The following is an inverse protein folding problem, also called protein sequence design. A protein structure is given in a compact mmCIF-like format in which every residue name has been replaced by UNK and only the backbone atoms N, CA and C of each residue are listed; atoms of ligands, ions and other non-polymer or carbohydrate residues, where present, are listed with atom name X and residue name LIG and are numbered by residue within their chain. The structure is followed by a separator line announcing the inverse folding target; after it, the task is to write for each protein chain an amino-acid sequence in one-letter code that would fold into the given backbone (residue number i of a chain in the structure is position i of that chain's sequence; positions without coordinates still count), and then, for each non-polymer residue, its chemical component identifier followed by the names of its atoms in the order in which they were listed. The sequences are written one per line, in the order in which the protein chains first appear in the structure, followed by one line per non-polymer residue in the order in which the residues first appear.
data_IF_554963430517
#
_entry.id   IF_554963430517
#
_cell.length_a   1.000
_cell.length_b   1.000
_cell.length_c   1.000
_cell.angle_alpha   90.00
_cell.angle_beta   90.00
_cell.angle_gamma   90.00
#
_symmetry.space_group_name_H-M   'P 1'
#
loop_
_entity.id
_entity.type
_entity.pdbx_description
1 polymer ?
#
# COMPACT_ATOMS: atom_id res chain seq x y z
N UNK A 1 3.79 15.00 9.05
CA UNK A 1 3.63 14.31 7.85
C UNK A 1 2.42 14.02 8.07
N UNK A 2 1.72 13.95 7.01
CA UNK A 2 0.41 12.42 6.53
C UNK A 2 0.84 11.20 6.03
N UNK A 3 0.10 10.37 5.51
CA UNK A 3 -0.14 8.77 5.29
C UNK A 3 -1.36 8.78 4.52
N UNK A 4 -1.36 8.64 3.13
CA UNK A 4 -2.38 7.96 2.48
C UNK A 4 -2.39 6.64 2.03
N UNK A 5 -2.67 5.87 2.17
CA UNK A 5 -2.77 4.75 1.41
C UNK A 5 -4.11 4.81 0.46
N UNK A 6 -4.17 3.80 -0.58
CA UNK A 6 -4.93 4.13 -1.68
C UNK A 6 -5.11 2.49 -2.33
N UNK A 7 -5.80 1.81 -2.06
CA UNK A 7 -6.32 0.82 -2.28
C UNK A 7 -7.41 1.24 -3.92
N UNK A 8 -6.64 1.46 -5.07
CA UNK A 8 -6.32 1.71 -6.33
C UNK A 8 -7.38 0.52 -6.92
N UNK A 9 -8.89 1.45 -7.65
CA UNK A 9 -9.25 0.37 -8.69
C UNK A 9 -8.37 0.31 -9.99
N UNK A 10 -8.09 -0.57 -10.61
CA UNK A 10 -7.29 -0.40 -11.83
C UNK A 10 -7.80 -0.32 -12.84
N UNK A 11 -9.12 -0.91 -13.35
CA UNK A 11 -10.18 -0.94 -14.45
C UNK A 11 -10.86 -0.56 -13.99
N UNK A 12 -12.27 -0.85 -13.53
CA UNK A 12 -13.21 -0.80 -13.08
C UNK A 12 -13.33 -0.85 -11.91
N UNK A 13 -14.54 -0.68 -10.74
CA UNK A 13 -14.40 -0.64 -9.50
C UNK A 13 -14.07 0.37 -8.27
N UNK A 14 -14.69 0.52 -7.61
CA UNK A 14 -14.35 1.71 -6.29
C UNK A 14 -12.79 1.53 -5.71
N UNK A 15 -12.38 2.61 -5.07
CA UNK A 15 -10.96 2.33 -4.26
C UNK A 15 -11.02 2.61 -2.99
N UNK A 16 -10.16 2.03 -1.97
CA UNK A 16 -10.51 2.37 -0.46
C UNK A 16 -9.07 3.58 -0.28
N UNK A 17 -9.47 4.31 0.49
CA UNK A 17 -8.68 4.79 1.44
C UNK A 17 -8.63 5.68 2.34
N UNK A 18 -7.47 5.36 3.16
CA UNK A 18 -7.06 5.45 4.44
C UNK A 18 -6.24 6.85 4.49
N UNK A 19 -6.30 7.53 5.97
CA UNK A 19 -5.99 8.99 6.24
C UNK A 19 -5.28 8.44 7.45
N UNK A 20 -4.08 8.64 7.66
CA UNK A 20 -2.98 8.97 9.14
C UNK A 20 -2.19 10.06 9.18
N UNK A 21 -1.65 10.42 10.04
CA UNK A 21 -1.33 11.37 10.36
C UNK A 21 0.26 11.08 11.42
N UNK A 22 1.00 11.99 11.64
CA UNK A 22 2.20 11.37 12.55
C UNK A 22 1.51 12.55 13.61
N UNK A 23 1.78 11.54 14.49
CA UNK A 23 1.83 12.64 15.85
C UNK A 23 2.62 12.34 16.47
N UNK A 24 3.52 13.08 18.20
CA UNK A 24 4.49 12.45 18.59
C UNK A 24 5.03 11.25 18.98
N UNK A 25 4.30 10.36 19.23
CA UNK A 25 4.53 8.76 19.82
C UNK A 25 4.16 7.61 18.59
N UNK A 26 4.45 8.22 17.68
CA UNK A 26 3.53 7.34 16.23
C UNK A 26 2.52 8.30 15.04
N UNK A 27 1.41 7.11 14.74
CA UNK A 27 0.77 7.19 13.81
C UNK A 27 -0.83 7.66 14.51
N UNK A 28 -1.78 8.35 13.97
CA UNK A 28 -3.13 8.59 14.51
C UNK A 28 -3.59 8.13 12.81
N UNK A 29 -4.65 7.00 13.20
CA UNK A 29 -5.87 7.10 12.02
C UNK A 29 -7.05 8.80 11.99
N UNK A 30 -7.12 9.58 10.62
CA UNK A 30 -7.80 10.27 10.72
C UNK A 30 -9.36 9.69 9.91
N UNK A 31 -9.31 9.00 9.37
CA UNK A 31 -10.45 7.92 8.50
C UNK A 31 -10.22 7.62 7.22
N UNK A 32 -11.49 6.34 7.18
CA UNK A 32 -11.52 6.00 5.94
C UNK A 32 -12.27 6.23 4.97
N UNK A 33 -12.43 6.27 3.49
CA UNK A 33 -12.90 6.74 2.69
C UNK A 33 -13.06 5.65 1.66
N UNK A 34 -13.90 5.82 0.80
CA UNK A 34 -14.47 4.67 -0.77
C UNK A 34 -14.61 5.68 -2.14
N UNK A 35 -14.38 5.75 -2.90
CA UNK A 35 -14.51 6.47 -4.20
C UNK A 35 -14.85 5.77 -4.93
N UNK A 36 -15.70 5.75 -5.90
CA UNK A 36 -15.96 5.32 -6.99
C UNK A 36 -14.89 5.47 -8.28
N UNK A 37 -14.37 6.32 -8.66
CA UNK A 37 -13.25 7.12 -9.26
C UNK A 37 -11.93 7.25 -8.72
N UNK A 38 -11.26 7.38 -10.04
CA UNK A 38 -9.94 7.63 -9.51
C UNK A 38 -9.69 8.97 -9.56
N UNK A 39 -10.82 9.83 -9.91
CA UNK A 39 -10.77 11.48 -10.07
C UNK A 39 -11.26 11.62 -8.95
N UNK A 40 -12.39 10.63 -8.35
CA UNK A 40 -12.87 10.93 -6.92
C UNK A 40 -12.22 11.00 -5.93
N UNK A 41 -10.99 10.17 -6.01
CA UNK A 41 -9.74 9.80 -5.37
C UNK A 41 -9.26 10.90 -5.30
N UNK A 42 -8.49 11.73 -6.53
CA UNK A 42 -7.56 12.59 -6.61
C UNK A 42 -7.96 13.86 -6.03
N UNK A 43 -9.70 13.82 -5.92
CA UNK A 43 -10.57 15.47 -5.45
C UNK A 43 -10.01 15.06 -4.11
N UNK A 44 -10.51 13.75 -3.50
CA UNK A 44 -10.30 13.54 -1.84
C UNK A 44 -8.98 13.88 -1.42
N UNK A 45 -7.66 13.64 -1.99
CA UNK A 45 -7.01 13.77 -1.41
C UNK A 45 -6.25 15.24 -1.79
N UNK A 46 -7.08 16.04 -2.39
CA UNK A 46 -7.10 17.17 -2.05
C UNK A 46 -7.51 18.37 -1.21
N UNK A 47 -8.77 17.55 -0.78
CA UNK A 47 -9.31 17.80 0.54
C UNK A 47 -8.63 17.29 1.81
N UNK A 48 -8.00 16.59 1.94
CA UNK A 48 -7.54 15.38 2.79
C UNK A 48 -6.26 16.35 3.11
N UNK A 49 -4.87 16.87 2.14
CA UNK A 49 -3.85 16.90 2.45
C UNK A 49 -4.02 18.69 1.85
N UNK A 50 -3.53 19.45 3.03
CA UNK A 50 -3.32 20.91 3.12
C UNK A 50 -2.30 21.01 1.63
N UNK A 51 -2.63 22.34 1.08
CA UNK A 51 -1.79 22.79 0.13
C UNK A 51 -0.38 22.80 0.90
N UNK A 52 0.85 22.16 -0.28
CA UNK A 52 2.78 22.35 0.45
C UNK A 52 2.64 21.35 1.82
N UNK A 53 1.72 20.85 2.18
CA UNK A 53 1.82 19.85 3.33
C UNK A 53 2.60 18.96 3.22
N UNK A 54 3.71 18.26 3.79
CA UNK A 54 4.12 17.08 3.91
C UNK A 54 3.75 15.53 3.67
N UNK A 55 3.38 15.20 3.15
CA UNK A 55 2.49 13.65 3.09
C UNK A 55 2.98 13.06 1.60
N UNK A 56 2.91 11.39 2.24
CA UNK A 56 3.06 10.50 1.34
C UNK A 56 2.11 9.28 0.93
N UNK A 57 1.70 9.11 -0.51
CA UNK A 57 0.52 8.50 -0.91
C UNK A 57 1.52 7.25 -1.19
N UNK A 58 0.61 6.22 -0.43
CA UNK A 58 1.30 4.29 -0.91
C UNK A 58 -0.05 3.84 -1.38
N UNK A 59 0.36 3.73 -3.09
CA UNK A 59 -0.66 3.47 -3.90
C UNK A 59 -1.03 1.73 -4.42
N UNK A 60 -2.18 1.12 -4.37
CA UNK A 60 -2.13 -0.79 -4.74
C UNK A 60 -1.80 -0.53 -5.96
N UNK A 61 -1.20 0.15 -6.62
CA UNK A 61 -0.92 0.32 -8.03
C UNK A 61 -0.32 0.24 -8.89
N UNK A 62 0.56 -0.18 -10.01
CA UNK A 62 1.63 0.16 -10.55
C UNK A 62 1.78 1.58 -11.86
N UNK A 63 1.71 2.32 -10.65
CA UNK A 63 1.71 4.11 -11.04
C UNK A 63 3.15 4.07 -12.13
N UNK A 64 4.26 3.81 -12.45
CA UNK A 64 5.40 3.64 -12.99
C UNK A 64 6.12 2.21 -14.18
N UNK A 65 5.34 2.15 -15.14
CA UNK A 65 4.84 1.30 -16.15
C UNK A 65 5.72 1.83 -17.58
N UNK A 66 7.31 1.35 -17.68
CA UNK A 66 8.10 1.80 -18.56
C UNK A 66 8.19 0.62 -19.74
N UNK A 67 7.78 -0.55 -19.31
CA UNK A 67 7.93 -1.68 -20.51
C UNK A 67 6.04 -1.91 -21.64
N UNK A 68 6.89 -2.19 -22.65
CA UNK A 68 5.48 -2.13 -23.16
C UNK A 68 4.86 -3.49 -23.05
N UNK A 69 5.84 -4.61 -23.03
CA UNK A 69 5.26 -6.00 -22.68
C UNK A 69 6.04 -6.59 -21.82
N UNK A 70 5.61 -7.97 -21.11
CA UNK A 70 6.05 -8.79 -20.10
C UNK A 70 5.92 -8.15 -18.53
N UNK A 71 7.04 -8.33 -17.62
CA UNK A 71 7.04 -7.88 -16.40
C UNK A 71 8.16 -7.16 -16.32
N UNK A 72 7.80 -6.43 -15.73
CA UNK A 72 9.05 -5.40 -14.73
C UNK A 72 9.76 -6.36 -13.90
N UNK A 73 10.76 -5.40 -13.70
CA UNK A 73 11.92 -6.04 -12.49
C UNK A 73 10.96 -6.30 -11.43
N UNK A 74 10.52 -4.99 -10.77
CA UNK A 74 9.79 -5.01 -9.47
C UNK A 74 8.85 -6.13 -9.73
N UNK A 75 7.97 -6.53 -10.67
CA UNK A 75 6.72 -7.78 -10.67
C UNK A 75 7.77 -8.93 -10.34
N UNK A 76 9.32 -9.45 -11.21
CA UNK A 76 9.48 -10.64 -11.20
C UNK A 76 10.48 -10.69 -9.62
N UNK A 77 10.99 -9.58 -9.15
CA UNK A 77 11.50 -9.88 -7.50
C UNK A 77 10.75 -10.13 -6.44
N UNK A 78 8.68 -9.28 -7.02
CA UNK A 78 7.93 -9.27 -5.93
C UNK A 78 7.87 -11.60 -5.87
N UNK A 79 7.55 -11.80 -7.42
CA UNK A 79 7.14 -13.22 -7.72
C UNK A 79 8.36 -13.68 -7.11
N UNK A 80 9.71 -13.40 -6.83
CA UNK A 80 10.90 -14.74 -6.86
C UNK A 80 10.84 -14.49 -5.05
N UNK A 81 10.69 -13.32 -4.30
CA UNK A 81 10.61 -13.51 -2.84
C UNK A 81 9.37 -13.57 -2.08
N UNK A 82 8.27 -13.36 -2.92
CA UNK A 82 6.83 -13.69 -2.19
C UNK A 82 6.52 -14.55 -2.93
N UNK A 83 6.80 -15.34 -3.65
CA UNK A 83 5.74 -16.54 -4.52
C UNK A 83 5.32 -17.80 -3.60
N UNK A 84 6.31 -17.98 -2.76
CA UNK A 84 6.28 -19.04 -1.46
C UNK A 84 5.32 -18.77 -0.38
N UNK A 85 4.39 -17.25 -0.79
CA UNK A 85 3.64 -17.35 0.70
C UNK A 85 2.11 -17.33 0.22
N UNK A 86 2.37 -17.67 -1.45
CA UNK A 86 1.45 -16.79 -2.39
C UNK A 86 0.63 -15.39 -2.88
N UNK A 87 2.03 -14.76 -2.69
CA UNK A 87 1.78 -13.65 -2.40
C UNK A 87 3.13 -12.76 -4.33
N UNK A 88 2.65 -13.49 -4.83
CA UNK A 88 3.20 -13.19 -5.83
C UNK A 88 2.14 -11.70 -7.19
N UNK A 89 3.10 -10.84 -7.82
CA UNK A 89 2.24 -9.59 -8.27
C UNK A 89 1.74 -10.20 -9.50
N UNK A 90 0.51 -9.01 -9.98
CA UNK A 90 0.03 -9.01 -11.47
C UNK A 90 0.84 -8.43 -12.21
N UNK A 91 1.62 -8.94 -13.24
CA UNK A 91 2.57 -8.18 -13.91
C UNK A 91 1.80 -7.01 -14.70
N UNK A 92 2.76 -5.44 -14.53
CA UNK A 92 2.21 -4.38 -15.27
C UNK A 92 3.26 -4.29 -16.87
N UNK A 93 2.99 -4.13 -17.64
CA UNK A 93 3.10 -3.51 -18.95
C UNK A 93 2.35 -2.58 -19.58
N UNK A 94 2.72 -1.60 -20.43
CA UNK A 94 2.10 -0.90 -21.44
C UNK A 94 0.78 -1.23 -21.75
N UNK A 95 1.04 -2.78 -22.09
CA UNK A 95 -0.43 -3.34 -23.65
C UNK A 95 -1.45 -3.92 -22.26
N UNK A 96 -1.20 -3.41 -21.40
CA UNK A 96 -2.80 -3.86 -20.05
C UNK A 96 -3.71 -2.98 -20.29
N UNK A 97 -5.35 -3.41 -20.33
CA UNK A 97 -6.25 -2.16 -20.60
C UNK A 97 -5.91 -1.53 -19.38
N UNK A 98 -5.50 -1.76 -18.31
CA UNK A 98 -5.36 -0.53 -16.96
C UNK A 98 -4.34 0.55 -16.81
N UNK A 99 -3.34 0.14 -17.64
CA UNK A 99 -2.04 0.52 -18.03
C UNK A 99 -1.96 1.92 -17.91
N UNK A 100 -2.94 3.06 -19.10
CA UNK A 100 -3.13 4.05 -19.45
C UNK A 100 -3.78 4.98 -18.18
N UNK A 101 -4.25 4.26 -17.27
CA UNK A 101 -5.44 4.74 -16.16
C UNK A 101 -4.54 5.12 -15.01
N UNK A 102 -3.67 4.11 -14.78
CA UNK A 102 -2.63 4.36 -13.72
C UNK A 102 -1.78 4.88 -14.02
N UNK A 103 -1.26 5.18 -14.67
CA UNK A 103 0.58 6.02 -15.72
C UNK A 103 -0.05 7.28 -15.20
N UNK A 104 -1.74 7.68 -15.46
CA UNK A 104 -2.30 9.15 -15.16
C UNK A 104 -2.49 9.51 -14.14
N UNK A 105 -2.80 8.50 -13.27
CA UNK A 105 -3.06 8.47 -11.72
C UNK A 105 -1.43 9.41 -11.33
N UNK A 106 -0.58 8.33 -11.66
CA UNK A 106 0.92 8.51 -10.98
C UNK A 106 1.28 10.30 -11.49
N UNK A 107 1.02 10.35 -12.87
CA UNK A 107 1.65 11.66 -13.33
C UNK A 107 0.63 12.81 -12.73
N UNK A 108 -1.08 12.64 -12.08
CA UNK A 108 -1.54 13.69 -11.64
C UNK A 108 -0.92 13.69 -10.34
N UNK A 109 -0.76 12.84 -9.38
CA UNK A 109 0.25 12.71 -8.05
C UNK A 109 1.20 13.52 -8.08
N UNK A 110 1.88 13.40 -9.43
CA UNK A 110 3.35 14.62 -9.37
C UNK A 110 2.94 15.52 -10.17
N UNK A 111 2.05 15.75 -10.61
CA UNK A 111 1.44 17.01 -10.74
C UNK A 111 1.39 17.96 -9.61
N UNK A 112 0.71 17.35 -8.65
CA UNK A 112 0.30 17.63 -7.54
C UNK A 112 2.30 17.75 -6.18
N UNK A 113 3.13 17.47 -6.63
CA UNK A 113 4.17 17.78 -6.20
C UNK A 113 4.66 16.37 -5.10
N UNK A 114 3.94 15.69 -5.44
CA UNK A 114 4.14 13.95 -4.90
C UNK A 114 5.12 13.36 -5.73
N UNK A 115 6.24 13.55 -5.90
CA UNK A 115 7.68 12.90 -6.21
C UNK A 115 7.90 11.25 -6.05
N UNK A 116 8.05 10.34 -7.14
CA UNK A 116 8.69 9.14 -6.76
C UNK A 116 9.20 8.96 -6.04
N UNK A 117 9.75 7.87 -4.91
CA UNK A 117 10.59 7.80 -3.83
C UNK A 117 10.87 6.46 -3.79
N UNK A 118 11.66 5.77 -4.67
CA UNK A 118 12.08 4.77 -4.46
C UNK A 118 13.38 4.93 -3.58
N UNK A 119 13.92 6.08 -3.18
CA UNK A 119 14.73 6.08 -2.05
C UNK A 119 14.24 7.95 -1.53
N UNK A 120 14.63 7.38 -0.07
CA UNK A 120 14.23 8.60 1.18
C UNK A 120 15.22 8.52 1.96
N UNK A 121 15.58 9.69 2.73
CA UNK A 121 16.32 9.87 4.21
C UNK A 121 14.99 10.09 4.90
N UNK A 122 14.98 8.47 6.03
CA UNK A 122 14.28 8.71 7.07
C UNK A 122 13.42 9.73 7.71
N UNK A 123 12.55 9.69 8.19
CA UNK A 123 11.10 11.14 8.70
C UNK A 123 12.11 12.50 8.57
N UNK A 124 12.68 12.22 6.60
CA UNK A 124 12.71 13.98 6.52
C UNK A 124 11.29 14.06 5.69
N UNK A 125 10.27 15.29 6.18
CA UNK A 125 9.64 15.78 5.52
C UNK A 125 9.39 16.08 4.08
N UNK A 126 8.14 15.77 3.23
CA UNK A 126 8.22 15.94 1.78
C UNK A 126 7.03 15.28 1.11
N UNK A 127 7.13 15.67 -0.07
CA UNK A 127 5.52 15.19 -0.64
C UNK A 127 6.04 13.84 -1.46
N UNK A 128 5.68 12.54 -1.27
CA UNK A 128 5.91 11.49 -2.05
C UNK A 128 5.23 10.69 -2.41
N UNK A 129 5.10 9.74 -3.37
CA UNK A 129 4.43 8.82 -3.78
C UNK A 129 5.12 7.46 -4.10
N UNK A 130 5.11 6.44 -3.78
CA UNK A 130 5.12 4.68 -3.81
C UNK A 130 4.27 4.29 -4.52
N UNK A 131 4.59 2.97 -5.20
CA UNK A 131 3.84 1.72 -5.40
C UNK A 131 3.87 0.49 -4.17
N UNK A 132 3.01 0.11 -3.47
CA UNK A 132 2.92 -0.63 -2.90
C UNK A 132 2.13 -1.84 -2.86
N UNK A 133 2.38 -3.15 -2.55
CA UNK A 133 1.79 -4.06 -2.95
C UNK A 133 0.95 -5.01 -0.95
N UNK A 134 -0.26 -4.59 -0.85
CA UNK A 134 -0.62 -5.16 0.53
C UNK A 134 -0.33 -6.29 0.91
N UNK A 135 -0.45 -7.34 0.04
CA UNK A 135 -0.09 -8.64 0.41
C UNK A 135 1.27 -8.95 0.71
N UNK A 136 2.40 -8.94 0.33
CA UNK A 136 3.76 -8.84 0.78
C UNK A 136 3.88 -7.98 1.80
N UNK A 137 3.05 -6.85 2.26
CA UNK A 137 3.05 -6.04 3.05
C UNK A 137 2.72 -6.57 4.41
N UNK A 138 1.18 -7.28 4.43
CA UNK A 138 0.62 -8.20 5.25
C UNK A 138 1.82 -9.06 6.01
N UNK A 139 2.27 -9.84 4.84
CA UNK A 139 3.28 -10.97 5.01
C UNK A 139 4.55 -10.92 5.80
N UNK A 140 5.11 -9.60 5.39
CA UNK A 140 5.96 -9.29 6.82
C UNK A 140 5.79 -8.50 7.97
N UNK A 141 4.82 -8.00 8.06
CA UNK A 141 4.02 -7.06 9.41
C UNK A 141 3.50 -8.15 9.99
N UNK A 142 2.75 -8.44 9.43
CA UNK A 142 1.69 -9.98 10.13
C UNK A 142 2.63 -11.27 11.24
N UNK A 143 3.62 -11.63 10.27
CA UNK A 143 3.90 -12.42 10.30
C UNK A 143 3.23 -13.68 9.48
N UNK A 144 2.90 -13.44 8.88
CA UNK A 144 2.24 -14.64 7.83
C UNK A 144 2.65 -15.77 7.41
N UNK A 145 2.47 -17.00 7.31
CA UNK A 145 3.15 -17.98 6.44
C UNK A 145 2.45 -17.91 5.10
N UNK A 146 1.37 -17.26 4.63
CA UNK A 146 0.87 -17.40 3.13
C UNK A 146 0.13 -16.34 3.64
N UNK A 147 -0.76 -15.38 2.19
CA UNK A 147 -2.06 -14.84 2.39
C UNK A 147 -3.32 -15.09 3.11
N UNK A 148 -3.95 -13.89 3.59
CA UNK A 148 -5.16 -14.21 3.74
C UNK A 148 -6.01 -14.41 2.22
N UNK A 149 -6.92 -15.37 2.24
CA UNK A 149 -7.59 -15.57 1.06
C UNK A 149 -9.01 -14.43 1.27
N UNK A 150 -9.12 -13.12 1.52
CA UNK A 150 -9.90 -12.44 1.32
C UNK A 150 -10.75 -11.79 0.01
N UNK A 151 -9.63 -11.81 -1.13
CA UNK A 151 -9.85 -11.04 -2.42
C UNK A 151 -10.69 -11.90 -3.65
N UNK A 152 -10.73 -13.73 -3.34
CA UNK A 152 -11.19 -14.40 -4.20
C UNK A 152 -12.09 -15.44 -2.94
N UNK A 153 -12.96 -16.42 -3.53
CA UNK A 153 -13.44 -17.58 -2.83
C UNK A 153 -15.35 -17.34 -2.54
N UNK A 154 -15.87 -17.90 -1.62
CA UNK A 154 -17.23 -17.87 -1.23
C UNK A 154 -17.31 -16.61 -0.36
N UNK A 155 -17.98 -16.10 0.10
CA UNK A 155 -18.76 -14.21 0.63
C UNK A 155 -18.09 -14.97 2.01
N UNK A 156 -18.83 -16.22 2.32
CA UNK A 156 -18.21 -16.70 4.07
C UNK A 156 -16.71 -16.64 4.15
N UNK A 157 -16.03 -17.01 3.17
CA UNK A 157 -15.12 -17.36 3.51
C UNK A 157 -13.77 -16.07 3.33
N UNK A 158 -14.49 -15.38 2.38
CA UNK A 158 -13.45 -13.91 2.14
C UNK A 158 -13.55 -13.41 3.63
N UNK A 159 -14.60 -13.10 3.80
CA UNK A 159 -15.36 -12.58 5.46
C UNK A 159 -14.64 -12.90 6.63
N UNK A 160 -14.23 -14.35 6.85
CA UNK A 160 -14.05 -14.72 7.96
C UNK A 160 -12.68 -14.33 7.23
N UNK A 161 -11.24 -14.88 6.14
CA UNK A 161 -10.39 -14.53 6.12
C UNK A 161 -10.40 -12.18 6.26
N UNK A 162 -10.77 -11.57 5.94
CA UNK A 162 -11.12 -10.01 6.21
C UNK A 162 -11.20 -9.87 7.68
N UNK A 163 -11.89 -10.66 8.53
CA UNK A 163 -11.89 -10.58 9.58
C UNK A 163 -10.64 -10.69 10.41
N UNK A 164 -9.68 -11.94 9.96
CA UNK A 164 -8.51 -11.99 10.41
C UNK A 164 -7.50 -11.15 10.30
N UNK A 165 -7.37 -10.28 8.60
CA UNK A 165 -6.68 -9.26 8.44
C UNK A 165 -7.09 -8.02 9.35
N UNK A 166 -8.56 -7.83 9.77
CA UNK A 166 -8.75 -6.59 10.08
C UNK A 166 -8.53 -6.51 11.87
N UNK A 167 -8.53 -7.66 12.55
CA UNK A 167 -8.10 -8.55 13.75
C UNK A 167 -6.28 -8.09 13.57
N UNK A 168 -6.02 -8.59 12.60
CA UNK A 168 -4.07 -8.69 13.05
C UNK A 168 -3.83 -7.13 12.73
N UNK A 169 -4.09 -6.24 11.32
CA UNK A 169 -4.05 -4.79 11.98
C UNK A 169 -4.47 -4.21 13.20
N UNK A 170 -5.52 -4.57 14.09
CA UNK A 170 -6.17 -4.02 15.52
C UNK A 170 -4.99 -4.27 16.35
N UNK A 171 -4.65 -5.69 16.44
CA UNK A 171 -3.54 -6.32 17.90
C UNK A 171 -2.13 -5.80 17.10
N UNK A 172 -1.88 -6.05 16.01
CA UNK A 172 -0.44 -5.82 15.49
C UNK A 172 0.15 -4.01 15.25
N UNK A 173 -0.85 -3.38 14.71
CA UNK A 173 -0.13 -2.18 14.39
C UNK A 173 0.21 -1.16 15.89
N UNK A 174 -0.41 -1.23 16.55
CA UNK A 174 -0.45 -0.55 18.06
C UNK A 174 1.01 -1.11 18.43
N UNK A 175 1.93 -2.52 18.33
CA UNK A 175 2.42 -2.66 19.00
C UNK A 175 4.07 -2.89 18.10
N UNK A 176 3.86 -2.47 16.80
CA UNK A 176 4.83 -1.55 15.96
C UNK A 176 5.61 -0.36 15.97
N UNK A 177 6.85 0.12 15.30
CA UNK A 177 7.05 1.50 15.54
C UNK A 177 7.04 1.82 14.02
N UNK A 178 6.49 2.81 13.50
CA UNK A 178 5.97 3.40 14.31
C UNK A 178 4.66 2.97 14.77
N UNK A 179 3.90 3.06 15.91
CA UNK A 179 2.60 2.40 16.33
C UNK A 179 1.83 3.48 15.89
N UNK A 180 0.92 2.59 15.76
CA UNK A 180 -0.74 3.25 15.17
C UNK A 180 -2.07 2.40 16.43
N UNK A 181 -2.30 2.99 17.35
CA UNK A 181 -3.23 2.51 18.34
C UNK A 181 -4.68 2.61 17.34
N UNK A 182 -5.62 1.54 17.80
CA UNK A 182 -6.51 1.32 16.98
C UNK A 182 -7.37 0.72 18.03
N UNK A 183 -8.43 1.17 17.84
CA UNK A 183 -9.98 0.46 18.64
C UNK A 183 -10.56 0.07 18.13
N UNK A 184 -11.31 -1.43 18.41
CA UNK A 184 -12.27 -1.91 17.47
C UNK A 184 -13.65 -0.85 16.61
N UNK A 185 -13.81 0.32 17.27
CA UNK A 185 -14.89 0.99 16.38
C UNK A 185 -13.65 2.15 15.59
N UNK A 186 -13.02 2.14 14.87
CA UNK A 186 -12.10 2.77 14.40
C UNK A 186 -11.82 2.14 12.83
N UNK A 187 -12.00 0.43 12.97
CA UNK A 187 -12.18 -0.02 11.74
C UNK A 187 -13.38 -0.56 11.31
N UNK A 188 -13.81 -0.15 9.93
CA UNK A 188 -15.14 -0.40 9.12
C UNK A 188 -15.49 -1.88 9.57
N UNK A 189 -16.67 -2.07 9.92
CA UNK A 189 -17.56 -3.39 10.22
C UNK A 189 -17.91 -4.63 9.24
N UNK A 190 -17.75 -5.52 8.97
CA UNK A 190 -17.74 -6.57 8.23
C UNK A 190 -19.30 -6.91 7.89
N UNK A 191 -19.98 -6.46 6.72
CA UNK A 191 -21.19 -6.09 6.32
C UNK A 191 -21.39 -8.00 5.83
N UNK A 192 -22.45 -8.33 5.75
CA UNK A 192 -22.73 -9.62 4.80
C UNK A 192 -22.87 -9.64 3.76
N UNK A 193 -23.07 -8.72 2.71
CA UNK A 193 -23.14 -8.59 1.19
C UNK A 193 -21.65 -7.92 0.67
N UNK A 194 -21.79 -8.65 -0.75
CA UNK A 194 -20.81 -8.51 -1.11
C UNK A 194 -20.02 -7.56 -2.00
N UNK A 195 -21.00 -6.35 -2.20
CA UNK A 195 -20.61 -6.05 -2.41
C UNK A 195 -20.17 -4.36 -1.60
N UNK A 196 -20.76 -4.78 -0.40
CA UNK A 196 -20.29 -3.65 0.53
C UNK A 196 -18.93 -4.63 1.39
N UNK A 197 -18.74 -5.95 1.25
CA UNK A 197 -17.57 -6.49 1.59
C UNK A 197 -16.29 -6.15 0.64
N UNK A 198 -16.48 -5.67 -0.50
CA UNK A 198 -15.44 -5.69 -1.30
C UNK A 198 -15.02 -3.95 -0.91
N UNK A 199 -15.99 -3.19 -0.86
CA UNK A 199 -15.63 -1.89 -0.14
C UNK A 199 -14.99 -1.81 1.14
N UNK A 200 -15.63 -2.76 2.50
CA UNK A 200 -14.45 -2.96 3.37
C UNK A 200 -13.15 -3.30 3.35
N UNK A 201 -13.08 -4.55 1.96
CA UNK A 201 -11.92 -5.05 1.24
C UNK A 201 -11.07 -3.71 1.58
N UNK A 202 -11.26 -2.90 0.64
CA UNK A 202 -10.48 -1.95 -0.17
C UNK A 202 -10.19 -0.68 1.10
N UNK A 203 -10.96 -0.33 2.16
CA UNK A 203 -10.60 0.32 2.98
C UNK A 203 -9.22 -0.68 4.15
N UNK A 204 -9.53 -1.75 4.29
CA UNK A 204 -8.52 -2.27 5.12
C UNK A 204 -7.24 -2.15 3.83
N UNK A 205 -7.04 -2.59 2.79
CA UNK A 205 -6.18 -2.89 1.88
C UNK A 205 -5.01 -1.68 1.94
N UNK A 206 -5.93 -0.37 2.13
CA UNK A 206 -6.06 1.46 1.85
C UNK A 206 -5.24 1.18 3.19
N UNK A 207 -5.55 0.69 4.44
CA UNK A 207 -4.97 1.27 5.61
C UNK A 207 -3.79 0.23 5.95
N UNK A 208 -3.49 -0.61 5.40
CA UNK A 208 -2.02 -1.85 4.64
C UNK A 208 -1.36 -0.48 4.02
N UNK A 209 -1.76 -0.09 2.43
CA UNK A 209 -0.42 0.65 2.55
C UNK A 209 -0.33 1.75 3.20
N UNK A 210 -1.02 2.51 3.40
CA UNK A 210 -1.09 3.95 4.73
C UNK A 210 -0.16 3.24 5.68
N UNK A 211 -0.14 2.30 6.28
CA UNK A 211 0.99 1.86 7.05
C UNK A 211 2.19 1.62 6.95
N UNK A 212 2.01 0.62 5.68
CA UNK A 212 3.49 0.43 5.17
C UNK A 212 4.21 1.78 4.24
N UNK A 213 3.49 2.48 4.01
CA UNK A 213 3.72 3.69 3.67
C UNK A 213 4.65 4.67 4.29
N UNK A 214 4.12 4.59 5.64
CA UNK A 214 4.60 5.54 7.05
C UNK A 214 5.70 4.44 7.47
N UNK A 215 5.45 3.36 7.19
CA UNK A 215 6.86 2.75 7.89
C UNK A 215 8.05 2.56 6.93
N UNK A 216 7.68 2.77 5.93
CA UNK A 216 8.60 3.09 4.74
C UNK A 216 9.50 4.36 5.06
N UNK A 217 8.45 5.54 5.08
CA UNK A 217 8.93 7.12 5.34
C UNK A 217 10.00 6.77 6.83
N UNK A 218 9.49 6.04 7.58
CA UNK A 218 9.93 6.13 9.19
C UNK A 218 11.26 5.90 9.21
N UNK A 219 11.82 3.97 8.32
CA UNK A 219 12.97 3.83 8.66
C UNK A 219 13.87 3.42 7.08
N UNK A 220 13.02 3.81 6.28
CA UNK A 220 13.55 3.89 5.01
C UNK A 220 14.30 2.45 4.37
N UNK A 221 15.44 2.53 4.28
CA UNK A 221 16.07 0.87 3.92
C UNK A 221 16.41 -0.16 5.31
N UNK A 222 16.16 0.44 6.36
CA UNK A 222 16.38 -0.10 7.52
C UNK A 222 15.87 -1.16 7.70
N UNK A 223 14.30 -0.78 7.55
CA UNK A 223 13.46 -2.11 7.68
C UNK A 223 12.62 -2.01 6.37
N UNK A 224 12.96 -1.38 5.32
CA UNK A 224 11.89 -2.33 3.69
C UNK A 224 13.01 -2.52 2.92
N UNK A 225 12.50 -3.39 1.48
CA UNK A 225 13.14 -3.13 0.79
C UNK A 225 11.81 -2.45 -0.51
N UNK A 226 13.22 -2.21 -1.53
CA UNK A 226 12.85 -1.25 -3.14
C UNK A 226 12.88 -2.77 -3.70
N UNK A 227 12.10 -3.51 -3.95
CA UNK A 227 12.06 -3.96 -5.10
C UNK A 227 12.00 -3.58 -6.65
N UNK A 228 13.43 -3.51 -7.30
CA UNK A 228 13.25 -2.61 -8.66
C UNK A 228 13.91 -1.09 -8.17
N UNK A 229 13.60 -0.42 -9.24
CA UNK A 229 13.94 1.27 -9.40
C UNK A 229 12.77 2.30 -9.86
N UNK A 230 13.45 3.50 -10.13
CA UNK A 230 12.77 4.55 -10.42
C UNK A 230 12.61 4.30 -11.76
N UNK A 231 13.94 3.87 -13.03
CA UNK A 231 14.14 3.37 -14.31
C UNK A 231 13.12 2.49 -14.80
N UNK A 232 13.18 1.31 -14.16
CA UNK A 232 12.49 0.23 -14.70
C UNK A 232 11.17 -0.19 -13.72
N UNK A 233 10.29 0.92 -12.66
CA UNK A 233 8.95 0.52 -11.75
C UNK A 233 9.98 0.02 -10.78
N UNK A 234 9.47 0.61 -9.54
CA UNK A 234 9.56 -0.13 -8.08
C UNK A 234 8.13 -0.44 -7.40
N UNK A 235 8.58 -1.55 -6.08
CA UNK A 235 7.86 -1.62 -5.23
C UNK A 235 8.25 -1.21 -3.93
N UNK A 236 7.58 -0.92 -2.68
CA UNK A 236 8.36 -0.86 -1.76
C UNK A 236 7.21 -1.46 -0.72
N UNK A 237 8.38 -2.38 0.01
CA UNK A 237 7.84 -3.57 0.76
C UNK A 237 8.93 -3.60 1.76
N UNK A 238 8.09 -3.62 3.19
CA UNK A 238 8.29 -3.76 4.55
C UNK A 238 9.33 -5.13 4.09
N UNK A 239 10.79 -5.37 5.14
CA UNK A 239 11.63 -6.20 5.11
C UNK A 239 10.86 -7.58 6.07
N UNK A 240 11.67 -8.27 5.55
CA UNK A 240 11.36 -9.66 6.91
C UNK A 240 11.82 -9.63 7.99
N UNK A 241 11.40 -8.59 9.34
CA UNK A 241 12.08 -9.04 10.39
C UNK A 241 13.18 -7.99 10.58
N UNK A 242 13.98 -7.57 11.75
CA UNK A 242 14.66 -6.85 12.40
C UNK A 242 16.11 -7.73 12.45
N UNK A 243 16.08 -9.19 12.66
CA UNK A 243 16.68 -10.21 12.69
C UNK A 243 16.89 -11.19 11.54
N UNK A 244 16.35 -10.80 10.32
CA UNK A 244 16.19 -11.57 9.10
C UNK A 244 17.26 -10.27 8.27
N UNK A 245 18.16 -10.34 8.05
CA UNK A 245 19.11 -9.29 7.23
C UNK A 245 18.82 -9.30 5.56
N UNK A 246 18.21 -7.92 5.32
CA UNK A 246 17.62 -8.26 3.53
C UNK A 246 18.81 -8.93 2.94
N UNK A 247 18.80 -9.49 2.05
CA UNK A 247 19.66 -9.90 0.81
C UNK A 247 20.33 -8.74 0.68
N UNK A 248 22.07 -9.28 0.71
CA UNK A 248 22.90 -8.59 0.56
C UNK A 248 22.43 -7.64 -0.98
N UNK A 249 22.15 -8.28 -1.77
CA UNK A 249 21.58 -7.58 -3.32
C UNK A 249 20.61 -6.29 -3.60
N UNK A 250 19.75 -6.00 -2.08
CA UNK A 250 19.11 -5.50 -2.17
C UNK A 250 19.49 -4.42 -1.55
N UNK A 251 20.64 -3.96 -0.77
CA UNK A 251 21.16 -2.98 -0.12
C UNK A 251 21.84 -1.85 -0.85
N UNK A 252 22.63 -2.23 -1.96
CA UNK A 252 23.60 -1.84 -2.32
C UNK A 252 22.97 -1.68 -4.23
N UNK A 253 21.56 -1.03 -4.17
CA UNK A 253 20.86 -1.01 -5.92
C UNK A 253 20.07 0.44 -4.83
#
# INVERSE_FOLDING_TARGET
MYFVGVDLGWQSGGSGVCHLQQVATGLQLLGFYHCDTRVDVLALLDRLIPPAAPALIAVDAPTLIPNETGMRECDRLAHRYFGKYDAGCYPANRGRPFATALLEFGLALEARGFQHAPKISPQKAGRFQIELFPHPATIHLFRLSKILKYKKGRIAERRQALAHLRNLQLITLPTLAPSLTLQESDLPTLPKGGKALKAVEDQLDSLTCAYAGAHWWWWGLNRNWVLGDAAGGYIVVPAPYSDQVAPKSLRDR
#
